data_IF_424283596312
#
_entry.id   IF_424283596312
#
_cell.length_a   1.000
_cell.length_b   1.000
_cell.length_c   1.000
_cell.angle_alpha   90.00
_cell.angle_beta   90.00
_cell.angle_gamma   90.00
#
_symmetry.space_group_name_H-M   'P 1'
#
loop_
_entity.id
_entity.type
_entity.pdbx_description
1 polymer ?
#
# COMPACT_ATOMS: atom_id res chain seq x y z
N UNK A 1 -3.04 2.92 -1.74
CA UNK A 1 -2.90 2.49 -3.18
C UNK A 1 -2.63 0.95 -4.07
N UNK A 2 -1.61 0.26 -3.18
CA UNK A 2 -1.13 -1.43 -3.29
C UNK A 2 -2.63 -2.56 -3.11
N UNK A 3 -3.12 -2.54 -2.45
CA UNK A 3 -3.87 -3.51 -2.43
C UNK A 3 -5.78 -3.09 -3.35
N UNK A 4 -5.67 -1.78 -3.14
CA UNK A 4 -7.17 -1.34 -3.69
C UNK A 4 -6.69 -0.73 -5.26
N UNK A 5 -7.40 -1.55 -6.42
CA UNK A 5 -7.32 -1.11 -7.66
C UNK A 5 -7.91 0.28 -8.00
N UNK A 6 -8.97 0.81 -6.95
CA UNK A 6 -9.75 1.89 -7.31
C UNK A 6 -8.97 3.23 -6.65
N UNK A 7 -8.11 3.24 -5.84
CA UNK A 7 -7.27 3.88 -4.91
C UNK A 7 -7.08 4.88 -6.04
N UNK A 8 -6.98 6.37 -6.18
CA UNK A 8 -6.76 7.47 -6.52
C UNK A 8 -4.98 7.69 -6.96
N UNK A 9 -4.30 7.27 -5.79
CA UNK A 9 -3.00 6.94 -6.23
C UNK A 9 -2.63 5.74 -7.17
N UNK A 10 -3.07 4.78 -7.50
CA UNK A 10 -2.87 3.72 -8.18
C UNK A 10 -3.33 4.07 -9.32
N UNK A 11 -4.34 4.68 -9.63
CA UNK A 11 -4.61 5.62 -11.03
C UNK A 11 -4.41 7.09 -11.48
N UNK A 12 -3.23 7.37 -10.51
CA UNK A 12 -2.80 8.99 -11.13
C UNK A 12 -1.04 8.02 -11.09
N UNK A 13 -1.26 6.97 -10.95
CA UNK A 13 0.74 6.22 -11.05
C UNK A 13 0.58 4.82 -11.40
N UNK A 14 0.18 4.37 -12.08
CA UNK A 14 -0.49 3.10 -12.83
C UNK A 14 1.07 1.90 -12.66
N UNK A 15 2.16 2.44 -12.37
CA UNK A 15 3.14 2.01 -12.64
C UNK A 15 3.44 1.24 -10.94
N UNK A 16 2.43 0.16 -10.88
CA UNK A 16 3.01 -0.83 -9.88
C UNK A 16 4.41 -1.44 -9.61
N UNK A 17 4.56 -1.61 -8.36
CA UNK A 17 5.79 -2.05 -8.07
C UNK A 17 5.14 -3.74 -8.39
N UNK A 18 5.79 -4.66 -9.51
CA UNK A 18 5.86 -5.46 -9.80
C UNK A 18 6.19 -6.67 -8.71
N UNK A 19 7.02 -6.29 -7.95
CA UNK A 19 7.21 -6.90 -6.41
C UNK A 19 5.73 -7.30 -5.81
N UNK A 20 4.94 -6.31 -5.85
CA UNK A 20 3.73 -6.94 -5.05
C UNK A 20 3.01 -7.17 -5.08
N UNK A 21 2.73 -7.66 -6.06
CA UNK A 21 1.91 -8.69 -7.12
C UNK A 21 2.71 -9.54 -8.09
N UNK A 22 4.03 -9.89 -8.06
CA UNK A 22 4.83 -10.97 -8.63
C UNK A 22 4.71 -12.20 -6.88
N UNK A 23 4.86 -11.66 -5.57
CA UNK A 23 5.01 -11.68 -4.63
C UNK A 23 3.78 -12.50 -4.00
N UNK A 24 2.88 -12.24 -4.75
CA UNK A 24 0.94 -12.74 -4.38
C UNK A 24 0.82 -12.06 -3.37
N UNK A 25 1.31 -10.50 -2.72
CA UNK A 25 0.79 -10.23 -1.82
C UNK A 25 -0.44 -9.21 -1.87
N UNK A 26 -0.78 -9.09 -2.96
CA UNK A 26 -2.20 -8.25 -3.55
C UNK A 26 -3.66 -9.60 -3.29
N UNK A 27 -2.83 -11.00 -3.28
CA UNK A 27 -3.97 -12.34 -2.99
C UNK A 27 -4.03 -12.74 -1.29
N UNK A 28 -2.48 -12.24 -1.27
CA UNK A 28 -2.13 -13.11 0.36
C UNK A 28 -3.19 -12.02 1.68
N UNK A 29 -2.78 -10.92 1.17
CA UNK A 29 -3.45 -9.97 2.08
C UNK A 29 -5.11 -9.79 1.86
N UNK A 30 -5.80 -9.95 2.78
CA UNK A 30 -7.16 -9.81 2.85
C UNK A 30 -7.94 -8.43 2.84
N UNK A 31 -7.75 -7.63 4.36
CA UNK A 31 -8.00 -6.33 4.54
C UNK A 31 -6.20 -6.08 5.99
N UNK A 32 -6.40 -4.52 5.90
CA UNK A 32 -5.73 -4.01 6.83
C UNK A 32 -6.80 -3.33 7.59
N UNK A 33 -6.30 -3.61 8.82
CA UNK A 33 -7.18 -2.72 9.66
C UNK A 33 -6.63 -1.75 10.86
N UNK A 34 -6.91 -0.44 11.20
CA UNK A 34 -6.62 0.16 12.16
C UNK A 34 -7.42 -0.33 13.24
N UNK A 35 -6.40 -0.80 14.38
CA UNK A 35 -6.90 -1.73 15.61
C UNK A 35 -7.15 0.11 16.39
N UNK A 36 -5.91 0.93 16.39
CA UNK A 36 -6.00 2.17 16.54
C UNK A 36 -4.87 3.15 16.49
N UNK A 37 -4.38 3.86 17.24
CA UNK A 37 -3.57 5.31 16.67
C UNK A 37 -2.19 4.58 16.20
N UNK A 38 -2.14 3.56 17.03
CA UNK A 38 -0.19 2.85 16.72
C UNK A 38 -0.73 1.42 16.22
N UNK A 39 -1.40 0.77 15.89
CA UNK A 39 -1.52 -0.60 15.87
C UNK A 39 -2.34 -0.66 14.66
N UNK A 40 -1.74 -1.58 13.71
CA UNK A 40 -2.15 -2.29 12.65
C UNK A 40 -2.20 -3.57 12.22
N UNK A 41 -3.62 -4.15 11.54
CA UNK A 41 -3.56 -5.86 12.33
C UNK A 41 -3.58 -5.50 10.33
N UNK A 42 -3.38 -6.97 10.13
CA UNK A 42 -3.38 -7.41 8.71
C UNK A 42 -3.86 -8.81 8.44
N UNK A 43 -5.21 -8.73 8.28
CA UNK A 43 -5.71 -10.38 7.94
C UNK A 43 -5.15 -11.05 6.39
N UNK A 44 -4.75 -12.08 6.60
CA UNK A 44 -4.07 -13.05 5.51
C UNK A 44 -5.48 -13.88 5.36
N UNK A 45 -5.66 -14.08 3.43
CA UNK A 45 -6.45 -14.94 2.73
C UNK A 45 -5.77 -16.75 3.63
N UNK A 46 -4.40 -16.77 3.71
CA UNK A 46 -3.71 -17.89 3.96
C UNK A 46 -2.54 -17.60 4.82
N UNK A 47 -2.30 -18.55 5.72
CA UNK A 47 -0.94 -18.89 5.85
C UNK A 47 0.31 -18.58 4.82
N UNK A 48 1.18 -17.47 5.38
CA UNK A 48 2.88 -17.10 4.46
C UNK A 48 3.65 -16.98 5.36
N UNK A 49 4.49 -17.62 5.01
CA UNK A 49 5.95 -17.90 5.81
C UNK A 49 6.68 -16.82 5.57
N UNK A 50 6.52 -15.98 4.52
CA UNK A 50 7.79 -15.11 3.99
C UNK A 50 7.13 -13.66 4.37
N UNK A 51 5.47 -13.80 4.90
CA UNK A 51 4.71 -12.29 4.65
C UNK A 51 5.55 -11.00 5.64
N UNK A 52 6.54 -11.73 6.68
CA UNK A 52 6.96 -10.99 7.45
C UNK A 52 8.51 -10.03 6.41
N UNK A 53 8.82 -11.12 5.85
CA UNK A 53 10.31 -10.97 5.15
C UNK A 53 9.58 -10.03 4.02
N UNK A 54 8.96 -10.21 3.39
CA UNK A 54 8.35 -9.14 2.38
C UNK A 54 7.75 -7.68 3.14
N UNK A 55 7.48 -7.98 3.90
CA UNK A 55 7.09 -6.27 4.96
C UNK A 55 8.62 -5.83 5.07
N UNK A 56 9.68 -6.35 5.31
CA UNK A 56 10.80 -5.42 5.05
C UNK A 56 11.24 -4.97 3.83
N UNK A 57 10.53 -5.21 2.82
CA UNK A 57 11.49 -4.93 1.47
C UNK A 57 10.50 -3.64 1.12
N UNK A 58 11.46 -2.80 0.19
CA UNK A 58 11.61 -1.03 -0.05
C UNK A 58 9.99 -0.90 -0.63
N UNK A 59 9.56 -1.89 -1.21
CA UNK A 59 7.90 -1.87 -1.89
C UNK A 59 6.77 -1.84 -1.17
N UNK A 60 7.29 -1.84 0.56
CA UNK A 60 6.68 -2.16 1.44
C UNK A 60 6.84 -0.97 2.36
N UNK A 61 7.40 0.37 1.86
CA UNK A 61 7.98 1.49 2.58
C UNK A 61 6.26 2.13 3.16
N UNK A 62 6.58 2.77 4.16
CA UNK A 62 5.21 3.23 4.93
C UNK A 62 5.12 5.02 4.13
N UNK A 63 4.10 5.20 3.44
CA UNK A 63 3.83 6.56 2.72
C UNK A 63 2.85 7.71 3.76
N UNK A 64 3.31 9.14 3.97
CA UNK A 64 2.44 10.05 4.46
C UNK A 64 0.93 10.36 4.22
N UNK A 65 0.11 9.88 5.11
CA UNK A 65 -1.83 10.10 4.75
C UNK A 65 -1.67 11.24 4.82
N UNK A 66 -1.13 12.35 5.48
CA UNK A 66 -1.65 13.66 5.32
C UNK A 66 -0.73 14.37 4.06
N UNK A 67 0.65 13.64 4.01
CA UNK A 67 0.68 14.38 2.32
C UNK A 67 0.04 13.90 1.45
N UNK A 68 -0.59 12.67 1.54
CA UNK A 68 -1.59 12.06 0.42
C UNK A 68 -3.01 12.74 0.20
N UNK A 69 -3.32 12.94 1.34
CA UNK A 69 -4.53 13.93 1.74
C UNK A 69 -4.10 15.33 1.07
N UNK A 70 -3.67 16.15 1.37
CA UNK A 70 -2.77 17.35 0.78
C UNK A 70 -2.93 17.43 -0.68
N UNK A 71 -2.01 16.18 -1.37
CA UNK A 71 -2.01 15.91 -2.92
C UNK A 71 -3.80 15.95 -3.68
N UNK A 72 -4.52 15.31 -3.03
CA UNK A 72 -5.75 14.73 -3.64
C UNK A 72 -6.57 16.05 -3.66
N UNK A 73 -6.56 16.81 -2.49
CA UNK A 73 -6.92 18.09 -2.18
C UNK A 73 -6.65 19.19 -3.54
N UNK A 74 -5.30 19.03 -3.81
CA UNK A 74 -4.54 19.78 -4.72
C UNK A 74 -4.76 19.01 -6.26
N UNK A 75 -5.66 18.53 -6.21
CA UNK A 75 -5.40 17.76 -7.93
C UNK A 75 -4.11 17.06 -8.35
N UNK A 76 -3.13 16.94 -7.25
CA UNK A 76 -1.68 16.42 -7.39
C UNK A 76 -1.52 15.08 -7.12
N UNK A 77 -2.52 14.09 -7.08
CA UNK A 77 -2.15 12.24 -6.96
C UNK A 77 -0.61 12.22 -7.76
N UNK A 78 -0.37 12.43 -8.85
CA UNK A 78 0.76 12.10 -9.61
C UNK A 78 2.14 12.56 -8.82
N UNK A 79 1.93 12.97 -8.11
CA UNK A 79 3.03 13.71 -7.27
C UNK A 79 3.32 13.29 -6.35
N UNK A 80 3.04 11.95 -5.81
CA UNK A 80 3.23 11.15 -4.48
C UNK A 80 4.59 10.72 -4.51
N UNK A 81 5.36 10.67 -5.45
CA UNK A 81 6.62 9.95 -5.36
C UNK A 81 7.77 11.28 -5.47
N UNK A 82 7.59 12.79 -5.17
CA UNK A 82 8.55 13.61 -5.75
C UNK A 82 9.25 14.28 -4.30
N UNK A 83 8.80 13.54 -3.43
CA UNK A 83 9.57 14.31 -2.34
C UNK A 83 9.95 12.99 -0.95
#
# INVERSE_FOLDING_TARGET
RLLNADDPFRKAYPSESPYFTDMGMNTTIKQVEKVDDQTVRFHLNNIDAAFIQNLAMSFASIQSAEYAAQLLKEGKAGDINQK
#
